data_IF_608461581153
#
_entry.id   IF_608461581153
#
_cell.length_a   1.000
_cell.length_b   1.000
_cell.length_c   1.000
_cell.angle_alpha   90.00
_cell.angle_beta   90.00
_cell.angle_gamma   90.00
#
_symmetry.space_group_name_H-M   'P 1'
#
loop_
_entity.id
_entity.type
_entity.pdbx_description
1 polymer ?
#
# COMPACT_ATOMS: atom_id res chain seq x y z
N UNK A 1 2.13 -16.38 -24.81
CA UNK A 1 3.18 -17.03 -23.57
C UNK A 1 3.08 -16.35 -22.20
N UNK A 2 2.29 -17.20 -21.62
CA UNK A 2 2.37 -16.83 -19.39
C UNK A 2 3.15 -16.25 -19.54
N UNK A 3 3.28 -14.84 -19.43
CA UNK A 3 3.86 -14.02 -18.73
C UNK A 3 4.91 -13.72 -17.08
N UNK A 4 3.54 -14.50 -16.55
CA UNK A 4 3.53 -15.23 -14.74
C UNK A 4 4.62 -16.09 -14.77
N UNK A 5 4.45 -17.22 -15.60
CA UNK A 5 5.31 -18.45 -15.62
C UNK A 5 6.59 -18.18 -15.62
N UNK A 6 6.97 -17.11 -17.01
CA UNK A 6 8.08 -17.28 -17.08
C UNK A 6 9.43 -16.14 -15.93
N UNK A 7 8.22 -15.20 -15.29
CA UNK A 7 9.07 -14.44 -14.41
C UNK A 7 9.25 -15.44 -13.21
N UNK A 8 8.09 -16.48 -12.83
CA UNK A 8 8.39 -17.40 -11.85
C UNK A 8 9.86 -18.17 -11.75
N UNK A 9 9.65 -18.64 -13.63
CA UNK A 9 10.98 -19.63 -13.80
C UNK A 9 12.27 -18.87 -13.86
N UNK A 10 12.30 -17.16 -13.54
CA UNK A 10 13.71 -16.46 -13.44
C UNK A 10 13.90 -16.28 -14.79
N UNK A 11 12.90 -15.90 -15.99
CA UNK A 11 13.48 -15.34 -17.21
C UNK A 11 13.80 -13.90 -17.28
N UNK A 12 15.03 -13.81 -17.50
CA UNK A 12 15.31 -11.83 -17.41
C UNK A 12 15.24 -11.22 -18.53
N UNK A 13 14.86 -12.03 -19.45
CA UNK A 13 14.30 -11.13 -20.67
C UNK A 13 13.13 -10.74 -20.50
N UNK A 14 12.26 -11.93 -20.38
CA UNK A 14 10.73 -11.31 -20.02
C UNK A 14 10.26 -10.26 -18.72
N UNK A 15 11.44 -10.57 -17.84
CA UNK A 15 11.39 -9.62 -16.46
C UNK A 15 12.12 -8.22 -17.17
N UNK A 16 12.61 -8.07 -17.99
CA UNK A 16 13.18 -6.90 -18.73
C UNK A 16 12.26 -6.21 -19.29
N UNK A 17 11.46 -7.05 -20.29
CA UNK A 17 10.22 -6.58 -20.74
C UNK A 17 8.96 -5.55 -20.02
N UNK A 18 9.05 -6.85 -19.09
CA UNK A 18 7.79 -6.10 -18.10
C UNK A 18 8.25 -5.00 -16.93
N UNK A 19 9.54 -5.01 -16.92
CA UNK A 19 9.70 -3.41 -16.19
C UNK A 19 9.57 -2.61 -17.40
N UNK A 20 10.57 -2.42 -18.05
CA UNK A 20 10.26 -1.34 -19.25
C UNK A 20 9.15 -0.78 -19.37
N UNK A 21 8.35 -1.60 -19.44
CA UNK A 21 6.40 -1.20 -19.54
C UNK A 21 5.91 -0.69 -18.73
N UNK A 22 6.28 -1.39 -17.29
CA UNK A 22 5.30 -1.11 -16.33
C UNK A 22 6.08 -0.50 -15.10
N UNK A 23 7.51 0.06 -15.65
CA UNK A 23 8.15 1.09 -14.68
C UNK A 23 7.58 2.80 -14.91
N UNK A 24 6.84 3.68 -15.55
CA UNK A 24 6.24 4.22 -15.91
C UNK A 24 5.24 4.48 -15.02
N UNK A 25 4.31 3.21 -15.25
CA UNK A 25 3.13 3.34 -14.74
C UNK A 25 3.08 3.04 -13.20
N UNK A 26 4.14 2.15 -12.41
CA UNK A 26 4.25 2.20 -11.43
C UNK A 26 4.98 3.63 -10.50
N UNK A 27 5.59 4.18 -11.29
CA UNK A 27 6.38 5.95 -10.72
C UNK A 27 5.05 6.30 -11.14
N UNK A 28 3.97 6.67 -11.83
CA UNK A 28 3.21 7.39 -11.83
C UNK A 28 2.19 7.59 -11.14
N UNK A 29 2.20 6.27 -10.38
CA UNK A 29 0.90 5.82 -8.98
C UNK A 29 1.82 6.42 -8.30
N UNK A 30 2.99 5.87 -8.14
CA UNK A 30 3.76 6.49 -6.28
C UNK A 30 4.16 7.95 -6.40
N UNK A 31 3.93 8.49 -7.56
CA UNK A 31 4.25 9.67 -7.47
C UNK A 31 3.20 11.02 -7.29
N UNK A 32 2.08 10.47 -7.85
CA UNK A 32 0.87 10.68 -6.90
C UNK A 32 0.24 10.76 -5.74
N UNK A 33 0.96 9.79 -5.40
CA UNK A 33 0.51 9.53 -3.93
C UNK A 33 1.51 10.21 -2.56
N UNK A 34 3.19 9.78 -3.28
CA UNK A 34 3.87 10.89 -2.25
C UNK A 34 4.01 11.91 -2.18
N UNK A 35 3.74 12.68 -3.95
CA UNK A 35 4.09 14.07 -3.60
C UNK A 35 5.65 14.25 -3.83
N UNK A 36 6.69 13.55 -3.55
CA UNK A 36 8.08 13.05 -3.44
C UNK A 36 8.69 12.52 -5.03
N UNK A 37 8.93 13.35 -5.91
CA UNK A 37 9.47 12.40 -7.19
C UNK A 37 10.88 11.57 -6.41
N UNK A 38 11.81 11.95 -5.85
CA UNK A 38 13.05 10.94 -5.18
C UNK A 38 12.56 9.88 -4.73
N UNK A 39 11.53 9.73 -3.73
CA UNK A 39 11.12 9.10 -3.02
C UNK A 39 10.20 8.19 -3.58
N UNK A 40 9.20 8.46 -5.10
CA UNK A 40 8.59 7.76 -5.78
C UNK A 40 9.63 6.57 -6.61
N UNK A 41 10.92 7.80 -7.04
CA UNK A 41 11.97 6.25 -7.78
C UNK A 41 12.38 5.19 -7.44
N UNK A 42 12.72 5.89 -5.35
CA UNK A 42 13.00 4.53 -4.77
C UNK A 42 12.03 3.48 -4.52
N UNK A 43 10.79 3.97 -4.38
CA UNK A 43 9.79 3.09 -4.42
C UNK A 43 9.53 2.01 -5.80
N UNK A 44 9.60 3.11 -6.81
CA UNK A 44 9.53 2.10 -8.02
C UNK A 44 10.59 1.00 -8.33
N UNK A 45 11.83 1.32 -7.53
CA UNK A 45 12.73 0.40 -8.06
C UNK A 45 12.83 -0.72 -6.71
N UNK A 46 12.35 -0.30 -5.82
CA UNK A 46 11.91 -0.93 -4.67
C UNK A 46 10.85 -2.33 -5.01
N UNK A 47 9.95 -2.17 -5.92
CA UNK A 47 8.55 -2.46 -6.24
C UNK A 47 9.23 -3.66 -7.43
N UNK A 48 9.68 -3.40 -8.10
CA UNK A 48 10.71 -3.98 -9.09
C UNK A 48 11.72 -5.70 -8.59
N UNK A 49 12.55 -4.87 -7.24
CA UNK A 49 13.36 -6.12 -6.78
C UNK A 49 12.50 -6.61 -5.91
N UNK A 50 11.30 -6.58 -5.12
CA UNK A 50 10.64 -7.70 -4.50
C UNK A 50 9.81 -8.05 -5.16
N UNK A 51 9.43 -7.62 -6.44
CA UNK A 51 8.54 -8.33 -7.70
C UNK A 51 9.45 -9.60 -8.01
N UNK A 52 10.61 -9.19 -8.25
CA UNK A 52 11.74 -10.37 -8.20
C UNK A 52 11.97 -11.19 -7.34
N UNK A 53 12.23 -10.54 -6.47
CA UNK A 53 12.76 -11.89 -5.28
C UNK A 53 11.21 -12.72 -4.82
N UNK A 54 10.09 -11.94 -4.74
CA UNK A 54 9.32 -12.88 -4.87
C UNK A 54 8.30 -13.72 -5.63
N UNK A 55 9.35 -13.83 -6.95
CA UNK A 55 8.48 -14.09 -8.21
C UNK A 55 8.09 -15.36 -8.18
N UNK A 56 8.74 -16.59 -7.11
CA UNK A 56 8.15 -17.78 -7.10
C UNK A 56 5.95 -17.51 -6.49
N UNK A 57 6.01 -16.78 -5.94
CA UNK A 57 4.68 -16.53 -5.23
C UNK A 57 3.42 -15.81 -5.70
N UNK A 58 4.22 -15.17 -7.17
CA UNK A 58 3.08 -15.10 -8.12
C UNK A 58 1.85 -15.83 -8.38
N UNK A 59 0.94 -15.80 -8.26
CA UNK A 59 -0.57 -16.52 -8.61
C UNK A 59 -0.45 -16.60 -10.34
N UNK A 60 -0.79 -17.57 -10.70
CA UNK A 60 -1.14 -17.66 -12.49
C UNK A 60 -2.76 -17.14 -12.41
N UNK A 61 -3.68 -17.27 -11.86
CA UNK A 61 -4.77 -17.19 -11.15
C UNK A 61 -5.43 -15.16 -11.26
N UNK A 62 -4.38 -14.55 -11.00
CA UNK A 62 -4.55 -12.97 -11.14
C UNK A 62 -3.13 -12.11 -12.00
N UNK A 63 -4.13 -11.53 -12.67
CA UNK A 63 -2.96 -10.80 -13.30
C UNK A 63 -1.96 -10.02 -13.14
N UNK A 64 -1.27 -10.18 -13.89
CA UNK A 64 0.57 -9.39 -13.45
C UNK A 64 0.33 -7.94 -12.94
N UNK A 65 -0.20 -7.12 -13.37
CA UNK A 65 -0.48 -5.61 -13.40
C UNK A 65 -1.10 -5.95 -11.39
N UNK A 66 -2.27 -6.63 -11.28
CA UNK A 66 -2.82 -6.51 -9.98
C UNK A 66 -1.87 -7.11 -8.91
N UNK A 67 -0.72 -8.06 -9.15
CA UNK A 67 0.20 -7.97 -8.20
C UNK A 67 1.18 -7.11 -8.02
N UNK A 68 1.70 -6.93 -9.35
CA UNK A 68 2.52 -5.41 -9.42
C UNK A 68 2.11 -4.04 -8.71
N UNK A 69 1.09 -3.69 -8.76
CA UNK A 69 0.57 -2.65 -8.04
C UNK A 69 0.08 -3.21 -6.41
N UNK A 70 0.01 -4.26 -5.84
CA UNK A 70 -0.31 -4.89 -4.90
C UNK A 70 1.48 -4.34 -4.06
N UNK A 71 2.21 -5.32 -4.98
CA UNK A 71 3.63 -5.08 -4.33
C UNK A 71 4.01 -3.40 -4.50
N UNK A 72 3.79 -2.45 -5.08
CA UNK A 72 3.99 -1.53 -5.36
C UNK A 72 3.68 -0.45 -3.66
N UNK A 73 2.38 -0.84 -3.78
CA UNK A 73 1.10 -0.79 -2.62
C UNK A 73 1.57 -0.64 -1.46
N UNK A 74 1.91 -2.05 -0.88
CA UNK A 74 3.12 -2.65 0.31
C UNK A 74 4.12 -1.73 0.33
N UNK A 75 5.05 -1.35 -0.41
CA UNK A 75 6.29 -0.70 -0.39
C UNK A 75 6.44 -0.12 -0.18
N UNK A 76 5.46 1.29 -0.92
CA UNK A 76 5.37 2.38 -0.30
C UNK A 76 4.46 2.68 1.10
N UNK A 77 3.83 2.12 1.40
CA UNK A 77 3.28 2.07 3.33
C UNK A 77 4.53 1.26 4.14
N UNK A 78 5.93 0.63 3.64
CA UNK A 78 6.72 0.39 4.31
C UNK A 78 7.55 1.39 4.58
N UNK A 79 7.99 1.71 3.16
CA UNK A 79 8.77 3.12 2.95
C UNK A 79 8.17 4.48 3.58
N UNK A 80 6.99 4.73 3.81
CA UNK A 80 6.86 5.67 5.05
C UNK A 80 6.84 5.32 5.77
N UNK A 81 6.18 4.36 6.55
CA UNK A 81 6.62 3.58 8.05
C UNK A 81 8.36 4.14 8.31
N UNK A 82 9.00 3.45 7.62
CA UNK A 82 10.37 4.16 7.73
C UNK A 82 10.71 5.37 7.86
N UNK A 83 10.38 5.76 7.01
CA UNK A 83 10.62 7.26 7.01
C UNK A 83 10.32 8.07 8.31
N UNK A 84 9.13 7.43 8.70
CA UNK A 84 8.63 8.18 9.98
C UNK A 84 9.69 7.37 11.01
N UNK A 85 9.59 6.48 10.97
CA UNK A 85 11.24 5.54 11.86
C UNK A 85 11.91 6.61 12.43
N UNK A 86 12.71 6.57 10.89
CA UNK A 86 13.93 7.79 11.04
C UNK A 86 13.72 9.16 11.67
N UNK A 87 12.34 9.80 11.05
CA UNK A 87 12.47 11.17 11.65
C UNK A 87 12.06 11.06 13.24
N UNK A 88 11.73 9.69 13.98
CA UNK A 88 12.01 9.91 15.14
C UNK A 88 12.80 9.98 16.36
N UNK A 89 13.77 9.05 15.52
CA UNK A 89 14.82 9.05 15.98
C UNK A 89 16.01 9.79 15.51
N UNK A 90 15.96 10.61 14.81
CA UNK A 90 16.68 12.18 14.34
C UNK A 90 15.88 12.87 15.80
N UNK A 91 14.88 12.93 16.03
CA UNK A 91 14.17 13.86 17.22
C UNK A 91 14.84 13.73 18.46
N UNK A 92 15.22 12.78 18.59
CA UNK A 92 15.27 11.79 19.95
C UNK A 92 16.86 11.83 20.80
N UNK A 93 17.55 12.31 18.80
CA UNK A 93 19.20 12.74 18.94
C UNK A 93 19.60 14.10 19.30
N UNK A 94 18.46 14.84 18.78
CA UNK A 94 18.50 16.55 18.78
C UNK A 94 17.84 16.67 20.28
N UNK A 95 18.86 17.08 20.87
CA UNK A 95 18.48 17.98 22.29
C UNK A 95 17.38 19.21 22.39
N UNK A 96 16.66 19.76 23.02
CA UNK A 96 15.76 20.57 22.32
C UNK A 96 15.41 22.05 22.95
N UNK A 97 15.93 22.37 21.39
CA UNK A 97 16.48 23.68 21.18
C UNK A 97 14.91 23.68 19.71
N UNK A 98 13.92 24.51 20.27
CA UNK A 98 13.01 25.51 19.68
C UNK A 98 12.60 25.32 18.18
N UNK A 99 11.81 24.43 17.76
CA UNK A 99 10.65 24.92 17.21
C UNK A 99 9.48 23.52 16.93
N UNK A 100 8.58 23.75 17.94
CA UNK A 100 7.70 23.02 17.59
C UNK A 100 6.96 23.17 16.31
N UNK A 101 7.16 22.85 15.59
CA UNK A 101 6.10 21.77 14.18
C UNK A 101 5.28 21.24 14.70
N UNK A 102 3.90 21.97 14.78
CA UNK A 102 2.26 21.28 15.74
C UNK A 102 3.04 19.63 15.17
N UNK A 103 3.06 18.88 16.00
CA UNK A 103 3.09 17.72 16.72
C UNK A 103 1.56 17.41 15.70
N UNK A 104 1.55 17.13 14.56
CA UNK A 104 0.51 16.19 13.76
C UNK A 104 0.54 14.99 14.96
N UNK A 105 -0.41 15.15 15.61
CA UNK A 105 -0.50 14.07 16.08
C UNK A 105 -0.51 12.65 15.87
N UNK A 106 0.08 11.74 16.54
CA UNK A 106 0.65 10.68 15.78
C UNK A 106 -1.08 10.05 15.94
N UNK A 107 -2.22 10.16 14.85
CA UNK A 107 -3.07 9.67 15.12
C UNK A 107 -2.93 8.30 14.98
N UNK A 108 -3.40 7.51 15.99
CA UNK A 108 -3.78 6.03 16.39
C UNK A 108 -4.27 5.25 15.48
N UNK A 109 -3.57 5.71 13.81
CA UNK A 109 -4.08 4.88 12.68
C UNK A 109 -4.91 3.41 13.44
N UNK A 110 -3.59 2.83 13.69
CA UNK A 110 -3.41 1.74 14.75
C UNK A 110 -5.02 1.45 15.09
N UNK A 111 -4.86 2.08 16.36
CA UNK A 111 -6.05 2.32 17.56
C UNK A 111 -7.53 2.01 16.74
N UNK A 112 -7.54 3.31 15.77
CA UNK A 112 -9.24 3.21 15.15
C UNK A 112 -9.28 2.69 14.25
N UNK A 113 -8.33 1.51 13.51
CA UNK A 113 -8.21 0.39 12.70
C UNK A 113 -8.97 -0.65 13.72
N UNK A 114 -8.11 -0.94 14.76
CA UNK A 114 -8.65 -1.85 15.87
C UNK A 114 -9.86 -1.89 16.35
N UNK A 115 -10.64 -0.48 16.08
CA UNK A 115 -12.20 -0.15 16.93
C UNK A 115 -13.31 -0.71 15.64
N UNK A 116 -12.49 -0.93 14.38
CA UNK A 116 -13.64 -1.51 13.36
C UNK A 116 -14.04 -3.02 14.18
N UNK A 117 -15.01 -3.30 13.93
CA UNK A 117 -15.57 -4.44 13.87
C UNK A 117 -15.07 -5.97 13.02
N UNK A 118 -14.54 -6.90 13.52
CA UNK A 118 -13.75 -7.88 13.26
C UNK A 118 -13.79 -8.29 11.81
N UNK A 119 -14.84 -8.08 11.08
CA UNK A 119 -15.59 -9.19 9.86
C UNK A 119 -14.85 -7.60 8.86
N UNK A 120 -15.23 -6.47 9.09
CA UNK A 120 -15.08 -5.17 8.41
C UNK A 120 -13.50 -4.73 8.32
N UNK A 121 -12.75 -4.88 9.84
CA UNK A 121 -11.33 -4.63 10.43
C UNK A 121 -10.76 -5.40 9.05
N UNK A 122 -11.13 -6.62 8.59
CA UNK A 122 -10.62 -7.88 8.11
C UNK A 122 -10.28 -7.25 6.48
N UNK A 123 -11.85 -7.08 5.89
CA UNK A 123 -11.69 -6.50 4.43
C UNK A 123 -11.86 -5.11 4.49
N UNK A 124 -11.21 -4.02 5.01
CA UNK A 124 -10.48 -2.92 5.56
C UNK A 124 -9.13 -3.24 5.38
N UNK A 125 -8.52 -4.17 5.96
CA UNK A 125 -7.19 -4.50 5.57
C UNK A 125 -6.51 -5.44 4.64
N UNK A 126 -7.11 -5.92 4.23
CA UNK A 126 -7.76 -6.75 3.06
C UNK A 126 -7.06 -6.08 1.76
N UNK A 127 -8.38 -5.34 2.11
CA UNK A 127 -8.21 -4.12 0.62
C UNK A 127 -7.15 -3.10 0.72
N UNK A 128 -7.13 -2.66 1.85
CA UNK A 128 -5.96 -1.17 1.76
C UNK A 128 -4.59 -1.60 2.13
N UNK A 129 -4.24 -2.48 3.13
CA UNK A 129 -3.12 -2.98 3.09
C UNK A 129 -2.74 -4.08 2.56
N UNK A 130 -3.37 -4.81 1.70
CA UNK A 130 -3.13 -5.98 0.93
C UNK A 130 -3.06 -6.22 -0.51
N UNK A 131 -3.89 -5.08 -0.84
CA UNK A 131 -4.15 -4.62 -1.91
C UNK A 131 -5.05 -5.55 -2.75
N UNK A 132 -6.20 -6.30 -2.44
CA UNK A 132 -7.02 -7.36 -2.76
C UNK A 132 -8.20 -6.66 -3.54
N UNK A 133 -8.67 -6.92 -4.24
CA UNK A 133 -9.94 -6.66 -5.17
C UNK A 133 -10.77 -6.44 -4.59
N UNK A 134 -12.37 -6.07 -4.65
CA UNK A 134 -13.21 -6.51 -3.73
C UNK A 134 -13.65 -8.34 -4.67
N UNK A 135 -13.47 -8.56 -5.40
CA UNK A 135 -13.84 -10.04 -6.11
C UNK A 135 -12.80 -11.02 -5.07
N UNK A 136 -11.11 -10.39 -4.82
CA UNK A 136 -10.49 -11.40 -4.84
C UNK A 136 -11.16 -11.62 -3.00
N UNK A 137 -11.57 -10.37 -2.35
CA UNK A 137 -12.16 -10.62 -0.92
C UNK A 137 -13.38 -10.86 -0.74
N UNK A 138 -14.39 -10.86 -1.84
CA UNK A 138 -15.57 -11.85 -1.80
C UNK A 138 -14.94 -13.53 -1.78
N UNK A 139 -14.35 -13.68 -2.36
CA UNK A 139 -13.72 -15.14 -2.46
C UNK A 139 -12.94 -15.30 -1.21
N UNK A 140 -12.09 -14.52 -0.90
CA UNK A 140 -11.76 -15.26 0.42
C UNK A 140 -11.87 -15.63 1.70
N UNK A 141 -13.35 -14.88 1.39
CA UNK A 141 -14.10 -14.29 2.51
C UNK A 141 -15.54 -14.98 2.75
N UNK A 142 -15.81 -15.79 1.61
CA UNK A 142 -16.97 -15.91 1.29
C UNK A 142 -18.24 -15.41 1.27
N UNK A 143 -17.73 -13.66 1.15
CA UNK A 143 -19.06 -13.10 0.45
C UNK A 143 -19.47 -12.49 -0.87
N UNK A 144 -20.27 -11.49 -1.00
CA UNK A 144 -20.42 -10.82 -1.75
C UNK A 144 -20.26 -9.76 -2.51
N UNK A 145 -19.72 -9.42 -3.29
CA UNK A 145 -18.66 -8.08 -3.93
C UNK A 145 -19.42 -7.13 -3.22
N UNK A 146 -21.04 -6.83 -3.40
CA UNK A 146 -21.62 -5.76 -2.85
C UNK A 146 -21.25 -5.34 -1.04
N UNK A 147 -21.11 -7.21 -0.69
CA UNK A 147 -21.28 -6.93 1.42
C UNK A 147 -19.66 -6.62 1.65
N UNK A 148 -18.58 -6.59 0.40
CA UNK A 148 -17.58 -6.39 0.55
C UNK A 148 -17.30 -4.83 0.28
N UNK A 149 -18.20 -4.02 -0.98
CA UNK A 149 -18.21 -2.77 -1.07
C UNK A 149 -18.68 -1.93 0.54
N UNK A 150 -19.98 -2.84 0.82
CA UNK A 150 -20.44 -2.05 1.90
C UNK A 150 -19.23 -1.80 2.80
N UNK A 151 -18.54 -3.05 3.26
CA UNK A 151 -18.31 -3.23 4.67
C UNK A 151 -16.75 -1.74 4.43
N UNK A 152 -16.14 -1.96 2.81
CA UNK A 152 -15.56 -0.29 3.31
C UNK A 152 -15.86 0.68 3.12
N UNK A 153 -16.82 1.34 2.43
CA UNK A 153 -17.53 1.80 3.05
C UNK A 153 -17.86 2.53 4.22
N UNK A 154 -18.74 1.39 4.64
CA UNK A 154 -18.94 1.42 6.19
C UNK A 154 -17.77 1.85 7.15
N UNK A 155 -16.51 0.98 6.78
CA UNK A 155 -15.00 1.22 7.69
C UNK A 155 -14.89 2.25 7.30
N UNK A 156 -14.35 3.11 6.23
CA UNK A 156 -14.51 4.93 6.03
C UNK A 156 -15.05 5.67 6.83
N UNK A 157 -16.40 5.56 6.76
CA UNK A 157 -17.33 6.36 7.70
C UNK A 157 -16.51 6.44 9.27
N UNK A 158 -16.08 5.37 9.74
CA UNK A 158 -16.40 4.59 11.24
C UNK A 158 -15.36 5.23 11.06
N UNK A 159 -14.14 5.14 10.27
CA UNK A 159 -12.46 5.76 10.52
C UNK A 159 -12.47 7.18 10.63
N UNK A 160 -13.31 7.61 9.63
CA UNK A 160 -13.66 9.56 9.53
C UNK A 160 -14.31 9.89 10.81
N UNK A 161 -14.63 9.31 11.19
CA UNK A 161 -15.67 9.91 13.09
C UNK A 161 -14.67 10.09 13.91
N UNK A 162 -13.22 8.95 13.72
CA UNK A 162 -12.53 8.55 14.93
C UNK A 162 -11.39 9.76 14.71
N UNK A 163 -10.97 9.82 13.07
CA UNK A 163 -9.93 10.51 12.60
C UNK A 163 -10.38 12.15 12.23
N UNK A 164 -9.56 13.61 12.74
CA UNK A 164 -10.15 14.43 12.68
C UNK A 164 -10.08 14.91 10.85
N UNK A 165 -10.30 15.92 10.60
CA UNK A 165 -10.40 16.26 9.12
C UNK A 165 -9.13 16.74 8.53
N UNK A 166 -8.30 16.84 8.74
CA UNK A 166 -6.42 16.84 8.76
C UNK A 166 -6.36 15.62 8.28
N UNK A 167 -6.74 14.44 8.62
CA UNK A 167 -6.36 13.25 7.95
C UNK A 167 -6.51 12.73 7.29
N UNK A 168 -8.09 13.17 6.77
CA UNK A 168 -8.44 12.93 5.73
C UNK A 168 -8.47 12.80 4.31
N UNK A 169 -7.53 14.23 4.50
CA UNK A 169 -6.92 14.16 2.82
C UNK A 169 -6.02 13.13 2.69
N UNK A 170 -5.26 12.35 3.63
CA UNK A 170 -4.49 11.33 3.25
C UNK A 170 -5.01 10.14 2.59
N UNK A 171 -6.62 9.87 3.68
CA UNK A 171 -6.83 8.46 3.03
C UNK A 171 -7.39 8.96 2.49
N UNK A 172 -7.75 9.85 1.41
CA UNK A 172 -8.94 9.81 0.40
C UNK A 172 -8.19 10.41 -1.19
N UNK A 173 -6.84 10.38 -0.34
CA UNK A 173 -5.83 10.10 -2.08
C UNK A 173 -4.96 8.93 -2.04
N UNK A 174 -5.28 8.05 -1.42
CA UNK A 174 -4.86 6.40 -1.42
C UNK A 174 -5.75 5.82 -1.41
#
# INVERSE_FOLDING_TARGET
>A
MDVINNIQNGNPTVFEEVFIHWQPHVYTYLIHRTKNPAFAEELTQLTFIKLWDSRHTLSPDHSLETQLFRIARTTMIDGIRELQRRKRLQQEFNTPGEESVPAIHAIDMAGAINALPPVRKKVFLLNRMHGYSYKEIASELSLSDRTVEKHISLALKQLRKILTPALLLFCFQL
#
